data_IF_399284593893
#
_entry.id   IF_399284593893
#
_cell.length_a   1.000
_cell.length_b   1.000
_cell.length_c   1.000
_cell.angle_alpha   90.00
_cell.angle_beta   90.00
_cell.angle_gamma   90.00
#
_symmetry.space_group_name_H-M   'P 1'
#
loop_
_entity.id
_entity.type
_entity.pdbx_description
1 polymer ?
#
# COMPACT_ATOMS: atom_id res chain seq x y z
N UNK A 1 -2.82 -3.60 -28.25
CA UNK A 1 -3.63 -2.68 -27.33
C UNK A 1 -3.11 -1.69 -26.79
N UNK A 2 -3.44 -0.58 -27.00
CA UNK A 2 -2.74 0.74 -26.33
C UNK A 2 -3.66 1.54 -25.63
N UNK A 3 -2.92 1.70 -24.50
CA UNK A 3 -3.32 1.74 -22.77
C UNK A 3 -3.89 3.07 -22.91
N UNK A 4 -5.02 3.56 -22.08
CA UNK A 4 -5.49 4.60 -22.14
C UNK A 4 -4.35 5.58 -21.00
N UNK A 5 -4.82 7.15 -21.06
CA UNK A 5 -3.56 7.92 -20.08
C UNK A 5 -3.89 7.48 -18.61
N UNK A 6 -5.51 6.96 -18.20
CA UNK A 6 -5.80 6.79 -17.12
C UNK A 6 -4.71 5.32 -16.76
N UNK A 7 -5.07 4.20 -17.68
CA UNK A 7 -4.34 2.84 -17.53
C UNK A 7 -2.89 3.33 -16.95
N UNK A 8 -2.08 3.98 -17.71
CA UNK A 8 -0.66 4.42 -17.73
C UNK A 8 -0.54 4.84 -16.45
N UNK A 9 -0.86 6.09 -16.03
CA UNK A 9 -1.04 6.66 -14.65
C UNK A 9 -1.02 6.07 -13.66
N UNK A 10 -2.08 4.96 -13.71
CA UNK A 10 -2.19 3.14 -12.84
C UNK A 10 -1.29 2.55 -12.40
N UNK A 11 -0.54 2.62 -13.61
CA UNK A 11 0.18 1.40 -13.62
C UNK A 11 1.69 2.03 -13.31
N UNK A 12 1.65 3.40 -13.47
CA UNK A 12 3.29 4.32 -12.83
C UNK A 12 3.00 4.47 -11.39
N UNK A 13 1.86 4.60 -10.97
CA UNK A 13 1.66 4.83 -9.70
C UNK A 13 2.11 3.49 -9.01
N UNK A 14 1.20 2.35 -9.52
CA UNK A 14 1.79 1.10 -9.13
C UNK A 14 3.45 0.26 -9.07
N UNK A 15 4.21 0.98 -10.37
CA UNK A 15 5.31 0.50 -10.25
C UNK A 15 6.17 1.70 -8.96
N UNK A 16 5.59 2.46 -8.69
CA UNK A 16 6.38 3.20 -7.80
C UNK A 16 6.22 2.77 -6.49
N UNK A 17 4.93 1.94 -5.64
CA UNK A 17 4.49 1.41 -5.01
C UNK A 17 5.56 0.34 -4.56
N UNK A 18 5.70 -0.65 -5.95
CA UNK A 18 6.81 -1.60 -6.67
C UNK A 18 8.15 -1.79 -5.62
N UNK A 19 8.71 -0.17 -6.44
CA UNK A 19 9.72 0.25 -6.54
C UNK A 19 10.21 0.90 -5.17
N UNK A 20 9.60 1.35 -4.74
CA UNK A 20 9.50 1.64 -2.79
C UNK A 20 9.99 0.35 -2.37
N UNK A 21 8.93 -0.66 -2.11
CA UNK A 21 8.95 -2.16 -2.06
C UNK A 21 10.22 -2.69 -2.04
N UNK A 22 10.46 -3.27 -2.70
CA UNK A 22 11.88 -3.71 -3.37
C UNK A 22 13.09 -2.82 -2.74
N UNK A 23 12.96 -1.40 -2.63
CA UNK A 23 14.31 -0.72 -2.42
C UNK A 23 13.70 -0.38 -0.11
N UNK A 24 12.59 -1.36 0.07
CA UNK A 24 12.90 -1.09 1.28
C UNK A 24 12.06 0.26 1.92
N UNK A 25 11.57 1.02 1.47
CA UNK A 25 11.47 2.44 1.42
C UNK A 25 10.17 2.75 2.01
N UNK A 26 9.67 3.26 2.61
CA UNK A 26 7.94 3.82 3.25
C UNK A 26 7.53 4.35 1.89
N UNK A 27 6.06 4.35 1.41
CA UNK A 27 5.66 4.99 0.47
C UNK A 27 4.58 5.33 0.56
N UNK A 28 4.52 7.40 0.47
CA UNK A 28 2.87 7.55 0.23
C UNK A 28 2.26 7.79 -0.85
N UNK A 29 0.69 7.20 -0.72
CA UNK A 29 -0.53 7.06 -1.93
C UNK A 29 -1.39 7.61 -1.47
N UNK A 30 -2.21 8.74 -2.06
CA UNK A 30 -3.38 9.31 -1.98
C UNK A 30 -4.23 8.28 -1.94
N UNK A 31 -5.65 8.21 -1.22
CA UNK A 31 -6.98 7.83 -1.33
C UNK A 31 -6.82 7.28 -2.59
N UNK A 32 -7.45 8.35 -3.58
CA UNK A 32 -7.70 8.49 -5.25
C UNK A 32 -6.88 7.65 -5.80
N UNK A 33 -5.63 7.51 -5.55
CA UNK A 33 -4.70 7.18 -6.08
C UNK A 33 -5.18 5.50 -6.10
N UNK A 34 -5.11 5.08 -4.74
CA UNK A 34 -5.31 3.62 -4.20
C UNK A 34 -6.69 3.07 -5.13
N UNK A 35 -7.70 4.00 -4.80
CA UNK A 35 -9.03 4.19 -5.64
C UNK A 35 -9.20 3.62 -7.08
N UNK A 36 -7.89 4.86 -7.67
CA UNK A 36 -7.56 4.34 -9.48
C UNK A 36 -7.06 2.65 -9.34
N UNK A 37 -6.10 2.11 -8.81
CA UNK A 37 -5.40 0.99 -8.32
C UNK A 37 -6.27 0.04 -8.31
N UNK A 38 -7.33 -0.08 -7.42
CA UNK A 38 -8.86 -0.79 -7.32
C UNK A 38 -9.61 -0.79 -8.46
N UNK A 39 -9.87 0.17 -9.02
CA UNK A 39 -10.96 0.01 -9.71
C UNK A 39 -10.23 -0.40 -11.60
N UNK A 40 -9.27 -0.06 -12.11
CA UNK A 40 -8.78 -0.46 -12.76
C UNK A 40 -7.59 -1.41 -13.22
N UNK A 41 -6.74 -2.36 -11.79
CA UNK A 41 -6.11 -3.22 -11.48
C UNK A 41 -6.77 -4.31 -11.24
N UNK A 42 -7.86 -3.98 -10.08
CA UNK A 42 -8.44 -4.72 -9.11
C UNK A 42 -8.05 -5.19 -8.16
N UNK A 43 -6.62 -4.22 -7.48
CA UNK A 43 -5.85 -4.52 -6.80
C UNK A 43 -6.13 -3.44 -5.27
N UNK A 44 -6.74 -3.72 -4.26
CA UNK A 44 -7.02 -2.87 -3.57
C UNK A 44 -5.43 -2.56 -2.24
N UNK A 45 -4.54 -1.51 -1.80
CA UNK A 45 -3.37 -2.15 -1.14
C UNK A 45 -4.34 -1.77 0.24
N UNK A 46 -5.32 -1.19 0.82
CA UNK A 46 -5.36 -1.68 1.59
C UNK A 46 -5.85 -3.06 2.24
N UNK A 47 -6.40 -3.85 1.27
CA UNK A 47 -6.94 -5.39 1.66
C UNK A 47 -5.76 -6.47 0.92
N UNK A 48 -4.31 -5.57 0.24
CA UNK A 48 -3.19 -6.67 0.08
C UNK A 48 -2.26 -6.23 1.25
N UNK A 49 -2.81 -5.55 2.10
CA UNK A 49 -1.23 -5.22 3.23
C UNK A 49 -2.45 -5.11 4.61
N UNK A 50 -1.50 -5.37 5.91
CA UNK A 50 -2.14 -5.82 7.29
C UNK A 50 -1.13 -4.30 8.09
N UNK A 51 -2.20 -4.19 8.84
CA UNK A 51 -2.55 -3.03 9.72
C UNK A 51 -1.59 -3.28 11.16
N UNK A 52 -0.75 -2.40 11.48
CA UNK A 52 -0.11 -2.26 12.77
C UNK A 52 -0.61 -3.16 13.62
N UNK A 53 -2.34 -3.41 14.10
CA UNK A 53 -3.04 -4.00 14.81
C UNK A 53 -3.10 -5.66 14.30
N UNK A 54 -2.85 -5.79 13.52
CA UNK A 54 -3.02 -7.22 12.83
C UNK A 54 -1.88 -7.76 12.76
N UNK A 55 -0.67 -7.21 12.50
CA UNK A 55 0.81 -7.93 13.02
C UNK A 55 1.49 -7.94 14.35
N UNK A 56 1.68 -9.06 14.48
CA UNK A 56 2.39 -9.96 15.75
C UNK A 56 3.68 -9.94 15.88
N UNK A 57 4.42 -10.53 14.72
CA UNK A 57 5.65 -10.03 14.70
C UNK A 57 6.04 -9.63 13.32
N UNK A 58 7.09 -9.01 12.82
CA UNK A 58 7.97 -9.23 11.87
C UNK A 58 8.72 -10.15 11.04
N UNK A 59 8.92 -10.30 10.12
CA UNK A 59 10.17 -11.59 9.77
C UNK A 59 11.25 -11.22 9.64
N UNK A 60 11.12 -10.02 9.58
CA UNK A 60 13.14 -9.43 9.79
C UNK A 60 12.69 -7.81 10.38
N UNK A 61 13.25 -7.46 11.37
CA UNK A 61 13.05 -6.19 12.15
C UNK A 61 13.33 -4.92 11.42
N UNK A 62 14.44 -5.26 10.38
CA UNK A 62 14.84 -3.88 9.44
C UNK A 62 13.97 -3.84 8.27
N UNK A 63 12.68 -4.77 7.96
CA UNK A 63 12.03 -4.53 7.17
C UNK A 63 10.47 -4.26 7.46
N UNK A 64 10.56 -3.25 7.95
CA UNK A 64 9.60 -2.12 8.32
C UNK A 64 8.59 -0.68 7.20
N UNK A 65 9.22 -1.59 6.29
CA UNK A 65 8.95 -0.74 5.42
C UNK A 65 7.11 -0.55 4.93
N UNK A 66 6.69 1.10 4.97
CA UNK A 66 5.18 0.91 4.69
C UNK A 66 4.70 1.32 3.84
N UNK A 67 3.37 1.29 3.35
CA UNK A 67 2.33 1.67 2.11
C UNK A 67 1.50 2.94 3.21
N UNK A 68 1.81 3.89 3.10
CA UNK A 68 0.79 5.06 3.98
C UNK A 68 0.01 5.55 2.41
N UNK A 69 -1.54 5.19 2.86
CA UNK A 69 -2.75 5.82 2.34
C UNK A 69 -3.24 6.54 2.91
N UNK A 70 -2.59 7.98 2.17
CA UNK A 70 -2.77 9.39 3.01
C UNK A 70 -4.46 9.84 2.35
N UNK A 71 -4.76 10.51 3.27
CA UNK A 71 -6.60 11.24 2.88
C UNK A 71 -5.94 12.54 3.04
N UNK A 72 -6.86 13.44 1.51
CA UNK A 72 -6.24 14.52 1.09
C UNK A 72 -7.24 15.26 2.09
N UNK A 73 -8.39 14.70 2.50
CA UNK A 73 -9.92 15.24 3.16
C UNK A 73 -9.09 16.26 4.82
N UNK A 74 -8.21 15.79 5.02
CA UNK A 74 -7.36 16.81 6.23
C UNK A 74 -7.79 15.74 7.40
N UNK A 75 -7.21 16.46 8.53
CA UNK A 75 -8.02 16.14 9.85
C UNK A 75 -8.95 14.89 9.75
N UNK A 76 -10.01 15.28 9.62
CA UNK A 76 -10.77 14.45 9.90
C UNK A 76 -11.18 12.90 9.55
N UNK A 77 -9.93 12.30 8.71
CA UNK A 77 -9.24 10.92 8.57
C UNK A 77 -8.38 10.63 8.81
N UNK A 78 -7.43 10.12 9.38
CA UNK A 78 -6.00 9.71 9.61
C UNK A 78 -5.99 8.96 8.43
N UNK A 79 -4.50 9.22 7.97
CA UNK A 79 -3.52 8.53 7.51
C UNK A 79 -3.77 6.72 8.03
N UNK A 80 -3.62 5.75 7.06
CA UNK A 80 -4.19 4.29 7.17
C UNK A 80 -2.72 3.92 6.85
N UNK A 81 -2.20 3.05 7.38
CA UNK A 81 -0.47 2.38 6.37
C UNK A 81 -1.03 0.91 7.18
N UNK A 82 0.21 0.08 6.09
CA UNK A 82 0.13 -1.16 6.20
C UNK A 82 1.60 -1.66 5.98
N UNK A 83 1.50 -2.83 6.45
CA UNK A 83 2.60 -3.73 5.72
C UNK A 83 2.46 -5.02 4.77
N UNK A 84 2.90 -5.16 4.23
CA UNK A 84 3.25 -6.68 3.12
C UNK A 84 3.11 -7.69 3.84
N UNK A 85 2.24 -8.53 3.44
CA UNK A 85 2.02 -9.87 3.82
C UNK A 85 3.30 -10.99 4.15
N UNK A 86 4.23 -10.58 3.12
CA UNK A 86 5.84 -10.71 3.08
C UNK A 86 6.68 -10.23 4.53
N UNK A 87 6.56 -9.33 4.66
CA UNK A 87 7.30 -8.61 5.80
C UNK A 87 6.61 -9.41 7.00
N UNK A 88 5.71 -10.23 7.40
CA UNK A 88 5.19 -10.24 8.24
C UNK A 88 4.97 -12.11 9.00
N UNK A 89 5.51 -12.12 9.78
CA UNK A 89 6.00 -13.53 10.60
C UNK A 89 4.82 -14.04 11.42
N UNK A 90 4.15 -13.26 12.39
CA UNK A 90 2.87 -13.86 13.10
C UNK A 90 1.77 -12.39 12.32
N UNK A 91 0.81 -12.92 12.59
CA UNK A 91 -0.57 -12.24 12.50
C UNK A 91 -1.32 -12.57 13.51
N UNK A 92 -1.81 -11.23 14.09
CA UNK A 92 -2.82 -11.19 15.20
C UNK A 92 -4.24 -12.36 14.50
N UNK A 93 -4.78 -13.38 15.07
CA UNK A 93 -6.13 -13.88 14.52
C UNK A 93 -6.95 -13.10 15.59
N UNK A 94 -8.05 -12.84 14.97
CA UNK A 94 -8.81 -11.98 15.63
C UNK A 94 -9.78 -13.42 15.96
#
# INVERSE_FOLDING_TARGET
>A
MRLTKEEKTVLEDLKRVIDSCINGNDIRILTSQNNAIKTVLGIDLKEVTLRKKEVKELKRGKDNFKIIIQNTMGITYPDTYGFFPFQVKKRKWS
#
